data_IF_944584584984
#
_entry.id   IF_944584584984
#
_cell.length_a   1.000
_cell.length_b   1.000
_cell.length_c   1.000
_cell.angle_alpha   90.00
_cell.angle_beta   90.00
_cell.angle_gamma   90.00
#
_symmetry.space_group_name_H-M   'P 1'
#
loop_
_entity.id
_entity.type
_entity.pdbx_description
1 polymer ?
#
# COMPACT_ATOMS: atom_id res chain seq x y z
N UNK A 1 -11.75 7.34 -8.52
CA UNK A 1 -10.02 7.30 -8.82
C UNK A 1 -9.94 5.31 -9.06
N UNK A 2 -10.23 5.03 -8.01
CA UNK A 2 -9.65 3.41 -7.52
C UNK A 2 -10.10 2.40 -9.21
N UNK A 3 -11.26 2.47 -9.56
CA UNK A 3 -12.23 1.90 -10.61
C UNK A 3 -12.50 2.69 -11.95
N UNK A 4 -11.77 4.01 -11.82
CA UNK A 4 -12.05 5.45 -12.66
C UNK A 4 -13.48 6.19 -12.54
N UNK A 5 -13.39 6.75 -13.59
CA UNK A 5 -15.07 7.89 -13.38
C UNK A 5 -16.10 6.66 -14.18
N UNK A 6 -15.85 6.18 -14.78
CA UNK A 6 -17.43 5.69 -15.76
C UNK A 6 -17.76 4.79 -14.54
N UNK A 7 -16.90 3.75 -14.33
CA UNK A 7 -17.75 2.69 -13.13
C UNK A 7 -18.09 2.84 -12.18
N UNK A 8 -17.68 4.39 -11.08
CA UNK A 8 -17.91 5.42 -10.13
C UNK A 8 -19.01 5.84 -10.47
N UNK A 9 -19.44 6.32 -11.44
CA UNK A 9 -20.76 6.75 -11.84
C UNK A 9 -21.79 5.95 -11.87
N UNK A 10 -21.56 4.77 -12.68
CA UNK A 10 -22.64 3.37 -12.99
C UNK A 10 -23.25 3.36 -11.51
N UNK A 11 -22.00 2.90 -10.40
CA UNK A 11 -22.64 2.69 -9.17
C UNK A 11 -23.11 3.32 -8.10
N UNK A 12 -23.00 4.63 -8.49
CA UNK A 12 -23.46 6.08 -7.69
C UNK A 12 -24.94 6.33 -7.92
N UNK A 13 -24.69 6.36 -9.64
CA UNK A 13 -26.62 6.68 -10.06
C UNK A 13 -27.04 5.20 -9.59
N UNK A 14 -26.41 4.41 -9.42
CA UNK A 14 -27.78 3.13 -10.42
C UNK A 14 -27.84 2.43 -8.42
N UNK A 15 -26.99 2.92 -7.98
CA UNK A 15 -27.12 2.11 -6.93
C UNK A 15 -27.18 0.55 -6.35
N UNK A 16 -26.54 -0.09 -7.61
CA UNK A 16 -26.59 -1.20 -8.04
C UNK A 16 -25.97 -2.16 -6.84
N UNK A 17 -26.25 -3.30 -6.51
CA UNK A 17 -24.99 -4.40 -5.64
C UNK A 17 -23.98 -4.84 -6.81
N UNK A 18 -22.62 -4.94 -6.37
CA UNK A 18 -21.82 -5.40 -6.83
C UNK A 18 -20.91 -6.16 -5.90
N UNK A 19 -21.00 -7.71 -6.91
CA UNK A 19 -20.65 -9.17 -6.14
C UNK A 19 -19.55 -9.42 -6.47
N UNK A 20 -18.75 -9.60 -5.14
CA UNK A 20 -17.25 -9.57 -4.92
C UNK A 20 -16.28 -10.22 -5.74
N UNK A 21 -16.87 -10.87 -7.13
CA UNK A 21 -15.90 -11.31 -7.98
C UNK A 21 -15.92 -10.34 -9.06
N UNK A 22 -16.98 -9.44 -9.30
CA UNK A 22 -17.06 -8.11 -10.36
C UNK A 22 -15.99 -6.92 -9.25
N UNK A 23 -16.45 -6.78 -8.29
CA UNK A 23 -15.53 -6.04 -7.40
C UNK A 23 -14.64 -5.95 -7.68
N UNK A 24 -13.89 -7.08 -7.34
CA UNK A 24 -12.25 -7.45 -7.43
C UNK A 24 -11.53 -7.37 -9.17
N UNK A 25 -12.71 -7.88 -10.11
CA UNK A 25 -12.11 -7.63 -11.31
C UNK A 25 -11.97 -6.45 -11.69
N UNK A 26 -13.01 -4.61 -11.01
CA UNK A 26 -12.58 -3.79 -11.73
C UNK A 26 -11.60 -2.85 -10.43
N UNK A 27 -10.93 -3.81 -9.51
CA UNK A 27 -10.24 -3.24 -8.55
C UNK A 27 -10.71 -2.36 -7.92
N UNK A 28 -12.05 -2.47 -7.44
CA UNK A 28 -12.53 -2.09 -5.86
C UNK A 28 -12.08 -3.07 -4.62
N UNK A 29 -11.68 -4.20 -5.03
CA UNK A 29 -11.23 -5.16 -3.83
C UNK A 29 -9.86 -5.77 -4.40
N UNK A 30 -9.23 -5.49 -3.35
CA UNK A 30 -7.37 -6.26 -3.79
C UNK A 30 -7.51 -7.96 -3.67
N UNK A 31 -8.90 -9.05 -2.93
CA UNK A 31 -8.61 -9.82 -2.77
C UNK A 31 -10.01 -10.30 -2.25
N UNK A 32 -10.31 -11.79 -3.03
CA UNK A 32 -11.55 -12.52 -2.29
C UNK A 32 -10.97 -13.24 -1.97
N UNK A 33 -12.05 -14.22 -0.85
CA UNK A 33 -11.44 -14.72 0.26
C UNK A 33 -12.78 -15.69 1.03
N UNK A 34 -12.95 -17.22 0.93
CA UNK A 34 -13.66 -17.56 1.32
C UNK A 34 -14.67 -17.01 2.56
N UNK A 35 -16.05 -17.38 2.33
CA UNK A 35 -16.72 -16.48 3.52
C UNK A 35 -16.51 -17.15 4.92
N UNK A 36 -16.15 -16.43 5.60
CA UNK A 36 -16.01 -16.05 7.15
C UNK A 36 -14.17 -15.71 7.29
N UNK A 37 -13.62 -15.89 6.28
CA UNK A 37 -11.83 -15.99 6.54
C UNK A 37 -11.41 -14.33 5.98
N UNK A 38 -12.28 -13.52 5.96
CA UNK A 38 -11.78 -11.98 5.86
C UNK A 38 -11.28 -11.61 6.84
N UNK A 39 -11.75 -11.47 8.12
CA UNK A 39 -10.89 -10.71 9.07
C UNK A 39 -9.90 -11.61 9.65
N UNK A 40 -9.91 -13.06 9.30
CA UNK A 40 -8.61 -13.79 9.39
C UNK A 40 -6.91 -13.32 8.55
N UNK A 41 -7.77 -13.08 7.64
CA UNK A 41 -6.62 -12.64 6.45
C UNK A 41 -6.45 -10.90 6.33
N UNK A 42 -7.48 -9.77 6.60
CA UNK A 42 -7.12 -8.80 7.15
C UNK A 42 -5.90 -8.82 7.65
N UNK A 43 -6.16 -9.40 9.77
CA UNK A 43 -5.42 -9.23 10.50
C UNK A 43 -3.73 -10.03 9.99
N UNK A 44 -3.70 -11.24 8.86
CA UNK A 44 -2.51 -12.16 8.61
C UNK A 44 -2.17 -10.75 7.75
N UNK A 45 -2.39 -10.15 6.91
CA UNK A 45 -1.90 -8.85 6.19
C UNK A 45 -1.31 -7.66 7.08
N UNK A 46 -2.25 -7.33 7.95
CA UNK A 46 -1.63 -6.35 9.22
C UNK A 46 -0.76 -6.64 9.98
N UNK A 47 -0.28 -7.77 10.60
CA UNK A 47 0.81 -7.82 11.06
C UNK A 47 1.87 -8.35 10.33
N UNK A 48 1.60 -8.81 9.32
CA UNK A 48 3.04 -8.21 8.02
C UNK A 48 3.33 -7.37 7.95
N UNK A 49 2.56 -5.79 7.42
CA UNK A 49 2.52 -4.64 7.29
C UNK A 49 3.30 -4.22 8.57
N UNK A 50 2.93 -4.67 9.79
CA UNK A 50 3.48 -3.98 10.86
C UNK A 50 4.95 -4.68 11.19
N UNK A 51 5.32 -5.80 10.74
CA UNK A 51 6.35 -5.60 10.65
C UNK A 51 7.64 -5.27 10.02
N UNK A 52 7.39 -4.29 9.11
CA UNK A 52 8.08 -3.48 8.29
C UNK A 52 8.42 -2.34 8.94
N UNK A 53 9.86 -1.85 8.38
CA UNK A 53 9.85 -0.59 8.78
C UNK A 53 9.37 0.86 9.01
N UNK A 54 8.65 0.97 10.05
CA UNK A 54 7.21 1.57 10.08
C UNK A 54 7.33 2.89 9.16
N UNK A 55 8.38 3.66 9.75
CA UNK A 55 8.88 5.17 8.97
C UNK A 55 8.52 4.87 7.36
N UNK A 56 9.65 4.21 6.95
CA UNK A 56 9.61 3.77 5.72
C UNK A 56 8.10 3.54 4.81
N UNK A 57 7.66 2.75 5.82
CA UNK A 57 6.52 2.13 4.91
C UNK A 57 5.11 3.15 4.95
N UNK A 58 5.18 4.35 5.96
CA UNK A 58 3.81 5.17 6.34
C UNK A 58 4.56 6.21 5.46
N UNK A 59 6.17 6.80 4.83
CA UNK A 59 6.19 7.74 4.16
C UNK A 59 5.81 7.66 3.07
N UNK A 60 5.79 6.32 2.26
CA UNK A 60 5.50 5.48 0.90
C UNK A 60 4.03 5.91 0.78
N UNK A 61 3.38 5.28 1.77
CA UNK A 61 1.64 5.20 1.87
C UNK A 61 1.54 7.20 1.57
N UNK A 62 2.25 7.95 2.42
CA UNK A 62 1.89 9.23 2.58
C UNK A 62 1.91 9.76 1.18
N UNK A 63 3.09 9.53 0.65
CA UNK A 63 3.87 10.12 -0.86
C UNK A 63 2.22 9.47 -1.80
N UNK A 64 2.14 7.89 -1.80
CA UNK A 64 1.22 7.63 -2.69
C UNK A 64 -0.13 7.88 -2.83
N UNK A 65 -0.73 8.51 -1.28
CA UNK A 65 -2.02 9.03 -1.66
C UNK A 65 -2.09 10.64 -1.93
N UNK A 66 -0.83 11.28 -1.00
CA UNK A 66 -0.73 12.71 -0.88
C UNK A 66 -0.93 13.09 -2.16
N UNK A 67 0.27 12.75 -2.91
CA UNK A 67 0.85 13.07 -4.40
C UNK A 67 -0.36 12.80 -5.65
N UNK A 68 -1.38 12.22 -5.33
CA UNK A 68 -3.01 12.03 -6.04
C UNK A 68 -3.52 13.43 -6.92
N UNK A 69 -2.94 13.47 -8.07
CA UNK A 69 -3.44 14.90 -8.10
C UNK A 69 -2.54 16.26 -8.51
N UNK A 70 -1.64 16.20 -7.85
CA UNK A 70 -0.74 17.20 -8.35
C UNK A 70 0.23 17.06 -9.77
N UNK A 71 0.92 17.63 -9.99
CA UNK A 71 1.55 17.85 -11.18
C UNK A 71 2.67 16.50 -10.96
N UNK A 72 3.94 16.04 -11.96
CA UNK A 72 4.80 15.33 -11.70
C UNK A 72 5.95 15.98 -10.68
N UNK A 73 6.07 17.20 -10.83
CA UNK A 73 7.23 18.46 -10.14
C UNK A 73 6.40 17.90 -8.74
N UNK A 74 5.57 18.80 -8.80
CA UNK A 74 4.40 19.29 -6.92
C UNK A 74 4.90 17.36 -6.44
N UNK A 75 4.51 16.32 -6.93
CA UNK A 75 4.66 15.33 -6.56
C UNK A 75 6.33 14.44 -5.93
N UNK A 76 7.52 15.22 -7.05
CA UNK A 76 8.45 14.80 -6.76
C UNK A 76 9.13 15.50 -5.50
N UNK A 77 8.31 16.95 -5.28
CA UNK A 77 8.56 17.97 -4.34
C UNK A 77 8.16 17.53 -3.12
N UNK A 78 6.91 17.05 -2.74
CA UNK A 78 6.40 16.18 -2.03
C UNK A 78 6.85 15.00 -1.37
N UNK A 79 7.52 14.19 -1.88
CA UNK A 79 8.34 13.22 -1.60
C UNK A 79 9.75 13.68 -1.26
N UNK A 80 10.00 14.49 -1.79
CA UNK A 80 11.60 15.00 -1.15
C UNK A 80 11.40 15.22 -0.08
N UNK A 81 9.84 16.16 0.54
CA UNK A 81 10.02 16.77 1.85
C UNK A 81 9.91 15.36 2.76
N UNK A 82 9.60 14.31 2.25
CA UNK A 82 9.42 13.29 3.29
C UNK A 82 10.32 12.39 3.78
N UNK A 83 11.42 12.21 2.65
CA UNK A 83 12.61 11.76 2.36
C UNK A 83 13.23 11.75 4.25
N UNK A 84 13.74 12.81 3.87
CA UNK A 84 14.70 12.65 5.23
C UNK A 84 14.36 12.12 6.55
N UNK A 85 12.97 11.94 6.94
CA UNK A 85 12.46 11.46 8.12
C UNK A 85 12.77 10.01 8.06
N UNK A 86 12.98 9.23 6.98
CA UNK A 86 13.31 8.15 7.12
C UNK A 86 14.59 7.61 6.56
N UNK A 87 15.47 8.52 6.92
CA UNK A 87 17.06 8.39 6.65
C UNK A 87 18.18 7.28 7.63
N UNK A 88 17.23 7.97 8.82
CA UNK A 88 18.17 6.93 9.88
C UNK A 88 17.93 5.36 10.12
N UNK A 89 16.74 4.84 9.49
CA UNK A 89 15.88 3.75 9.75
C UNK A 89 16.38 2.96 8.02
N UNK A 90 16.47 3.84 6.86
CA UNK A 90 17.03 3.50 5.74
C UNK A 90 18.48 2.85 5.78
N UNK A 91 19.49 3.61 6.42
CA UNK A 91 20.65 3.54 6.90
C UNK A 91 20.72 2.53 7.69
N UNK A 92 19.56 2.10 8.94
CA UNK A 92 20.14 0.80 9.90
C UNK A 92 19.77 -0.40 8.78
N UNK A 93 18.74 -0.37 7.71
CA UNK A 93 18.35 -1.40 7.07
C UNK A 93 19.05 -1.79 5.96
N UNK A 94 19.80 -0.84 5.33
CA UNK A 94 21.22 -0.85 4.33
C UNK A 94 22.70 -1.74 5.42
N UNK A 95 22.68 -1.18 6.01
CA UNK A 95 23.59 -2.12 6.80
C UNK A 95 23.46 -3.36 7.72
N UNK A 96 22.45 -3.80 7.87
CA UNK A 96 21.84 -5.13 8.07
C UNK A 96 22.16 -5.81 6.75
N UNK A 97 21.35 -5.60 5.47
CA UNK A 97 21.66 -6.08 4.33
C UNK A 97 23.38 -6.28 4.29
N UNK A 98 23.77 -4.83 4.45
CA UNK A 98 25.43 -5.30 3.98
C UNK A 98 25.92 -6.00 4.96
N UNK A 99 25.47 -6.49 6.28
CA UNK A 99 26.04 -7.74 7.37
C UNK A 99 25.57 -8.92 6.66
N UNK A 100 24.65 -9.42 5.80
CA UNK A 100 24.16 -10.36 4.90
C UNK A 100 22.52 -10.78 5.55
N UNK A 101 22.21 -10.07 6.02
CA UNK A 101 20.64 -9.82 6.38
C UNK A 101 19.17 -10.21 5.31
N UNK A 102 18.62 -10.60 4.88
CA UNK A 102 17.46 -10.28 4.00
C UNK A 102 18.12 -11.13 2.27
N UNK A 103 19.67 -11.93 2.51
CA UNK A 103 20.02 -11.44 0.90
C UNK A 103 19.78 -13.45 0.73
N UNK A 104 18.95 -13.98 1.37
CA UNK A 104 17.77 -15.06 1.06
C UNK A 104 16.71 -15.14 0.64
N UNK A 105 16.13 -13.76 0.24
CA UNK A 105 14.99 -13.91 -0.05
C UNK A 105 13.47 -13.49 1.18
N UNK A 106 13.85 -14.02 2.48
CA UNK A 106 12.97 -14.06 3.50
C UNK A 106 12.66 -12.26 3.68
N UNK A 107 13.10 -11.36 3.49
CA UNK A 107 12.76 -10.51 3.69
C UNK A 107 14.24 -9.80 5.33
N UNK A 108 14.66 -8.88 5.18
CA UNK A 108 14.99 -7.82 6.08
C UNK A 108 14.17 -7.27 7.46
N UNK A 109 14.09 -7.39 8.60
CA UNK A 109 13.62 -6.98 9.65
C UNK A 109 12.65 -7.49 10.07
N UNK A 110 13.06 -9.23 10.30
CA UNK A 110 12.09 -10.41 11.38
C UNK A 110 13.11 -10.01 12.58
#
# INVERSE_FOLDING_TARGET
RLIGLGRALDLILTGRIVEAEEAHAIGLLTEVVPEGAHLERALAIAEALARFPQETMLADRQAAIGGIGLTFEEGMAFEAESGPRTFATAAQGAARFAGGEGRGGAGAGA
#
